data_IF_836588640596
#
_entry.id   IF_836588640596
#
_cell.length_a   1.000
_cell.length_b   1.000
_cell.length_c   1.000
_cell.angle_alpha   90.00
_cell.angle_beta   90.00
_cell.angle_gamma   90.00
#
_symmetry.space_group_name_H-M   'P 1'
#
loop_
_entity.id
_entity.type
_entity.pdbx_description
1 polymer ?
#
# COMPACT_ATOMS: atom_id res chain seq x y z
N UNK A 1 -22.22 -5.35 -23.03
CA UNK A 1 -21.17 -4.45 -22.86
C UNK A 1 -19.68 -5.04 -23.01
N UNK A 2 -18.93 -4.71 -23.98
CA UNK A 2 -17.66 -5.16 -24.66
C UNK A 2 -16.78 -4.56 -23.62
N UNK A 3 -16.29 -5.62 -22.56
CA UNK A 3 -15.12 -5.18 -21.69
C UNK A 3 -13.67 -4.58 -22.68
N UNK A 4 -13.76 -3.45 -23.04
CA UNK A 4 -12.57 -2.89 -23.44
C UNK A 4 -11.21 -3.15 -23.12
N UNK A 5 -10.81 -4.11 -23.02
CA UNK A 5 -9.67 -4.76 -22.72
C UNK A 5 -8.32 -3.87 -22.68
N UNK A 6 -8.19 -2.62 -23.11
CA UNK A 6 -7.41 -1.53 -23.00
C UNK A 6 -7.69 -0.55 -21.58
N UNK A 7 -8.63 -0.89 -21.23
CA UNK A 7 -9.19 0.04 -20.39
C UNK A 7 -9.00 -0.74 -18.64
N UNK A 8 -8.97 -2.34 -18.55
CA UNK A 8 -9.06 -3.42 -17.34
C UNK A 8 -7.78 -3.17 -17.15
N UNK A 9 -6.54 -3.20 -17.71
CA UNK A 9 -5.52 -3.11 -17.37
C UNK A 9 -5.10 -1.52 -16.93
N UNK A 10 -5.57 -0.20 -17.58
CA UNK A 10 -4.97 0.78 -17.16
C UNK A 10 -5.25 0.87 -15.47
N UNK A 11 -6.68 0.35 -14.73
CA UNK A 11 -7.30 -0.02 -13.97
C UNK A 11 -6.68 -0.81 -13.03
N UNK A 12 -5.84 -1.79 -13.24
CA UNK A 12 -4.71 -2.65 -12.64
C UNK A 12 -3.71 -1.85 -12.44
N UNK A 13 -3.14 -0.98 -13.35
CA UNK A 13 -1.86 -0.17 -13.41
C UNK A 13 -2.47 1.04 -12.79
N UNK A 14 -3.80 1.61 -12.55
CA UNK A 14 -3.75 2.57 -11.83
C UNK A 14 -3.40 2.00 -10.09
N UNK A 15 -3.81 1.12 -9.98
CA UNK A 15 -4.35 0.40 -8.64
C UNK A 15 -3.10 0.25 -8.04
N UNK A 16 -2.73 -0.71 -8.81
CA UNK A 16 -0.80 -1.16 -8.24
C UNK A 16 -0.04 0.40 -8.15
N UNK A 17 -0.79 1.57 -9.07
CA UNK A 17 0.72 2.48 -8.50
C UNK A 17 -0.05 3.13 -7.26
N UNK A 18 -1.06 2.99 -7.01
CA UNK A 18 -1.98 3.61 -5.98
C UNK A 18 -1.25 3.31 -4.66
N UNK A 19 -1.31 1.53 -4.75
CA UNK A 19 -0.90 0.78 -3.65
C UNK A 19 0.77 0.80 -3.43
N UNK A 20 1.89 1.03 -4.53
CA UNK A 20 3.01 1.33 -4.59
C UNK A 20 3.22 2.98 -3.61
N UNK A 21 2.61 3.56 -4.01
CA UNK A 21 2.75 5.32 -3.49
C UNK A 21 2.53 5.30 -2.26
N UNK A 22 1.37 4.54 -1.79
CA UNK A 22 0.88 4.55 -0.10
C UNK A 22 1.45 3.92 0.75
N UNK A 23 2.11 2.39 0.37
CA UNK A 23 2.90 1.37 0.74
C UNK A 23 4.11 2.38 1.14
N UNK A 24 4.69 2.91 -0.36
CA UNK A 24 5.83 3.31 -0.14
C UNK A 24 6.41 4.18 1.15
N UNK A 25 5.44 5.12 0.78
CA UNK A 25 5.47 5.96 2.08
C UNK A 25 5.37 5.86 3.21
N UNK A 26 4.68 4.94 3.65
CA UNK A 26 4.76 4.37 4.83
C UNK A 26 6.05 3.36 5.14
N UNK A 27 5.91 2.81 4.11
CA UNK A 27 7.49 2.09 4.21
C UNK A 27 8.63 2.92 4.75
N UNK A 28 8.49 4.38 3.87
CA UNK A 28 9.71 5.10 3.99
C UNK A 28 9.75 5.86 5.49
N UNK A 29 8.37 6.43 6.25
CA UNK A 29 8.29 6.30 7.71
C UNK A 29 8.89 5.23 8.34
N UNK A 30 8.87 3.91 8.90
CA UNK A 30 8.85 2.73 9.17
C UNK A 30 10.14 2.85 9.15
N UNK A 31 10.88 2.67 8.28
CA UNK A 31 12.26 2.67 7.66
C UNK A 31 13.20 3.55 8.15
N UNK A 32 12.56 4.99 8.18
CA UNK A 32 13.34 5.99 9.11
C UNK A 32 13.17 5.88 10.69
N UNK A 33 12.33 5.29 11.12
CA UNK A 33 12.15 5.01 12.48
C UNK A 33 13.37 4.24 13.14
N UNK A 34 13.04 2.66 12.17
CA UNK A 34 13.94 1.42 12.53
C UNK A 34 15.19 2.06 12.32
N UNK A 35 15.59 2.69 11.12
CA UNK A 35 16.90 3.47 10.40
C UNK A 35 17.84 3.80 12.16
N UNK A 36 16.89 4.92 12.18
CA UNK A 36 17.05 5.96 13.84
C UNK A 36 17.25 4.90 14.81
N UNK A 37 16.95 4.00 15.35
CA UNK A 37 16.87 3.39 16.41
C UNK A 37 17.46 2.40 16.00
N UNK A 38 18.14 1.70 14.93
CA UNK A 38 19.48 0.96 15.00
C UNK A 38 20.82 1.47 14.85
N UNK A 39 20.79 3.04 14.07
CA UNK A 39 22.13 3.85 14.49
C UNK A 39 22.10 4.05 15.70
N UNK A 40 21.31 4.35 16.53
CA UNK A 40 21.58 4.41 18.15
C UNK A 40 21.80 3.42 19.01
N UNK A 41 21.31 2.04 18.57
CA UNK A 41 21.37 0.55 19.38
C UNK A 41 22.78 0.22 18.69
N UNK A 42 23.41 0.32 17.40
CA UNK A 42 24.48 -0.49 16.69
C UNK A 42 25.64 0.80 16.77
N UNK A 43 26.09 1.53 18.29
CA UNK A 43 27.16 1.92 18.65
C UNK A 43 28.44 2.86 17.78
N UNK A 44 28.03 3.64 16.69
CA UNK A 44 28.61 3.59 15.34
C UNK A 44 28.31 5.86 16.21
N UNK A 45 29.47 5.61 17.03
CA UNK A 45 29.72 7.00 17.68
C UNK A 45 30.41 8.37 16.47
N UNK A 46 30.48 7.68 15.54
CA UNK A 46 31.10 8.34 14.24
C UNK A 46 29.72 9.16 13.60
N UNK A 47 29.66 10.47 14.05
CA UNK A 47 28.63 11.38 13.71
C UNK A 47 29.70 12.10 12.22
N UNK A 48 29.09 11.86 11.44
CA UNK A 48 28.78 12.77 10.32
C UNK A 48 28.39 11.82 8.94
N UNK A 49 29.00 10.90 8.41
CA UNK A 49 28.71 10.56 6.69
C UNK A 49 27.92 9.59 6.36
N UNK A 50 28.09 8.90 7.67
CA UNK A 50 27.73 6.71 7.41
C UNK A 50 26.14 6.97 7.91
N UNK A 51 25.16 8.22 8.37
CA UNK A 51 24.19 7.75 9.40
C UNK A 51 23.28 8.45 8.26
N UNK A 52 22.88 8.99 7.18
CA UNK A 52 22.41 9.25 6.24
C UNK A 52 22.63 8.22 5.31
N UNK A 53 23.24 7.45 5.05
CA UNK A 53 23.90 6.42 4.32
C UNK A 53 22.67 5.23 4.79
N UNK A 54 23.01 5.12 5.95
CA UNK A 54 22.24 3.58 6.78
C UNK A 54 20.97 4.14 6.68
N UNK A 55 20.88 5.63 7.24
CA UNK A 55 18.74 5.36 6.87
C UNK A 55 18.29 5.79 5.44
N UNK A 56 18.99 6.79 4.74
CA UNK A 56 18.57 6.21 3.20
C UNK A 56 18.10 4.61 2.98
N UNK A 57 19.26 3.61 3.25
CA UNK A 57 19.33 2.46 3.06
C UNK A 57 18.30 1.83 3.94
N UNK A 58 17.71 1.68 4.97
CA UNK A 58 16.16 1.26 5.77
C UNK A 58 15.40 2.02 4.75
N UNK A 59 15.56 2.90 4.87
CA UNK A 59 14.61 3.95 3.92
C UNK A 59 13.66 3.32 2.92
N UNK A 60 14.58 3.08 2.23
CA UNK A 60 14.47 2.49 0.37
C UNK A 60 14.54 1.03 0.76
N UNK A 61 15.36 0.07 1.25
CA UNK A 61 14.62 -1.31 1.30
C UNK A 61 13.12 -1.75 2.18
N UNK A 62 12.87 -0.43 3.18
CA UNK A 62 11.14 -0.78 4.24
C UNK A 62 10.41 -0.66 2.77
N UNK A 63 10.99 1.15 2.17
CA UNK A 63 10.01 1.64 1.38
C UNK A 63 10.00 0.44 -0.25
N UNK A 64 10.44 -0.58 -0.89
CA UNK A 64 10.78 -1.25 -1.52
C UNK A 64 9.82 -2.29 -1.15
N UNK A 65 9.80 -2.90 0.27
CA UNK A 65 8.88 -4.22 0.27
C UNK A 65 7.45 -4.25 0.45
N UNK A 66 7.46 -2.69 1.56
CA UNK A 66 6.19 -2.62 2.14
C UNK A 66 5.53 -2.05 0.57
N UNK A 67 5.84 -0.89 -0.33
CA UNK A 67 5.52 -0.47 -1.71
C UNK A 67 5.21 -1.83 -2.96
N UNK A 68 6.12 -2.62 -2.75
CA UNK A 68 6.03 -3.84 -3.59
C UNK A 68 4.82 -4.95 -3.08
N UNK A 69 4.07 -4.86 -1.53
CA UNK A 69 3.62 -6.02 -1.17
C UNK A 69 2.13 -5.75 -1.15
N UNK A 70 1.96 -3.98 -0.81
CA UNK A 70 0.56 -3.54 -1.11
C UNK A 70 0.22 -2.96 -2.52
N UNK A 71 1.37 -2.89 -3.22
CA UNK A 71 1.17 -2.26 -4.42
C UNK A 71 0.62 -4.03 -5.25
N UNK A 72 1.42 -5.29 -5.80
CA UNK A 72 0.89 -6.40 -5.82
C UNK A 72 -0.44 -6.57 -5.44
N UNK A 73 -0.52 -6.55 -3.60
CA UNK A 73 -2.24 -6.75 -2.85
C UNK A 73 -3.25 -5.64 -3.05
N UNK A 74 -2.55 -4.68 -3.70
CA UNK A 74 -4.06 -3.72 -4.67
C UNK A 74 -4.38 -4.54 -5.68
N UNK A 75 -3.97 -4.75 -6.66
CA UNK A 75 -4.15 -5.02 -7.49
C UNK A 75 -5.07 -6.49 -7.81
N UNK A 76 -4.37 -7.74 -6.29
CA UNK A 76 -5.13 -8.93 -6.21
C UNK A 76 -6.67 -8.39 -5.41
N UNK A 77 -6.45 -7.52 -4.69
CA UNK A 77 -7.84 -7.39 -4.33
C UNK A 77 -8.74 -7.19 -4.68
N UNK A 78 -8.46 -6.38 -6.31
CA UNK A 78 -9.58 -5.81 -7.22
C UNK A 78 -10.26 -6.82 -7.71
N UNK A 79 -9.84 -7.50 -7.54
CA UNK A 79 -10.93 -9.08 -7.76
C UNK A 79 -12.25 -9.33 -7.01
N UNK A 80 -11.79 -9.09 -5.64
CA UNK A 80 -13.33 -8.73 -5.08
C UNK A 80 -14.19 -7.73 -4.62
N UNK A 81 -13.57 -6.04 -4.77
CA UNK A 81 -14.22 -4.73 -4.20
C UNK A 81 -14.70 -4.33 -5.49
N UNK A 82 -15.80 -4.62 -5.07
CA UNK A 82 -17.24 -3.44 -5.33
C UNK A 82 -17.69 -3.26 -6.60
N UNK A 83 -18.56 -3.85 -7.19
CA UNK A 83 -20.07 -3.28 -7.85
C UNK A 83 -21.10 -3.02 -6.63
N UNK A 84 -20.64 -2.52 -6.86
CA UNK A 84 -22.20 -0.91 -6.10
C UNK A 84 -23.28 -1.93 -5.95
N UNK A 85 -23.42 -2.57 -7.16
CA UNK A 85 -24.68 -3.77 -7.21
C UNK A 85 -24.82 -4.27 -5.40
N UNK A 86 -23.80 -4.89 -5.18
CA UNK A 86 -23.72 -6.39 -4.49
C UNK A 86 -24.21 -5.05 -2.56
N UNK A 87 -23.77 -3.57 -2.36
CA UNK A 87 -23.56 -2.95 -1.41
C UNK A 87 -25.42 -2.50 -1.21
N UNK A 88 -25.83 -2.40 -2.41
CA UNK A 88 -27.08 -1.59 -2.34
C UNK A 88 -27.95 -2.80 -2.59
N UNK A 89 -27.80 -3.88 -3.18
CA UNK A 89 -28.26 -4.87 -2.89
C UNK A 89 -28.96 -5.15 -1.46
N UNK A 90 -27.85 -5.38 -0.63
CA UNK A 90 -27.34 -5.50 0.60
C UNK A 90 -28.59 -4.77 1.85
N UNK A 91 -28.07 -3.53 1.36
CA UNK A 91 -29.02 -2.07 1.70
C UNK A 91 -30.02 -2.27 1.57
N UNK A 92 -30.97 -2.89 0.51
CA UNK A 92 -32.36 -3.45 -0.01
C UNK A 92 -32.87 -4.25 1.05
N UNK A 93 -32.38 -5.72 0.65
CA UNK A 93 -32.40 -6.32 2.02
C UNK A 93 -32.80 -6.19 3.05
N UNK A 94 -31.85 -5.64 3.85
CA UNK A 94 -31.85 -5.33 4.96
C UNK A 94 -33.51 -3.59 5.16
N UNK A 95 -33.87 -3.04 4.45
CA UNK A 95 -35.25 -2.21 3.97
C UNK A 95 -36.21 -2.80 4.18
N UNK A 96 -36.24 -3.92 3.51
CA UNK A 96 -37.47 -4.75 3.45
C UNK A 96 -37.73 -5.45 4.41
N UNK A 97 -36.23 -6.15 5.08
CA UNK A 97 -36.78 -7.02 6.33
C UNK A 97 -37.26 -6.61 8.17
N UNK A 98 -36.65 -5.10 8.16
CA UNK A 98 -36.98 -3.87 9.11
C UNK A 98 -38.67 -3.50 9.21
N UNK A 99 -39.71 -3.97 7.90
CA UNK A 99 -40.79 -3.69 7.79
C UNK A 99 -42.12 -4.93 8.09
N UNK A 100 -41.39 -5.96 8.49
CA UNK A 100 -42.09 -6.82 9.03
C UNK A 100 -42.32 -6.26 10.74
#
# INVERSE_FOLDING_TARGET
MKQDKGSEFQRYWNQFKLGVFMGGIVGCCIGFVFGNMAYIQGRRVNMSQRYLRTVFQYMATSGASFGLFMGVGSVLRNDSDRSPEKYEAWRQFVRIEGKK
#
